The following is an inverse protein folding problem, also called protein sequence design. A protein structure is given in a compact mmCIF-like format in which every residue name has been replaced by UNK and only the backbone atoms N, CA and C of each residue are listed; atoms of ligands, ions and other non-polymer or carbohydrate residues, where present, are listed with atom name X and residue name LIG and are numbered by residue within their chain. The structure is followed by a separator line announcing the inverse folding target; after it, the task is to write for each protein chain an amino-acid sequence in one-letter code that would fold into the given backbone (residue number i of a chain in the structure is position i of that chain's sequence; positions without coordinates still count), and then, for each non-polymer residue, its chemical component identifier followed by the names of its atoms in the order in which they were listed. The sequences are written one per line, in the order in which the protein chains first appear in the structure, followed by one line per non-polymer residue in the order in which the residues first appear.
data_IF_266915439620
#
_entry.id   IF_266915439620
#
_cell.length_a   1.000
_cell.length_b   1.000
_cell.length_c   1.000
_cell.angle_alpha   90.00
_cell.angle_beta   90.00
_cell.angle_gamma   90.00
#
_symmetry.space_group_name_H-M   'P 1'
#
loop_
_entity.id
_entity.type
_entity.pdbx_description
1 polymer ?
#
# COMPACT_ATOMS: atom_id res chain seq x y z
N UNK A 1 -18.13 10.28 6.25
CA UNK A 1 -16.78 10.46 5.80
C UNK A 1 -16.56 8.76 6.42
N UNK A 2 -15.38 8.03 5.23
CA UNK A 2 -14.85 6.87 5.87
C UNK A 2 -13.61 6.71 5.62
N UNK A 3 -13.37 6.53 7.15
CA UNK A 3 -12.42 6.54 7.52
C UNK A 3 -11.78 5.66 7.34
N UNK A 4 -11.95 4.16 7.42
CA UNK A 4 -11.92 3.05 7.06
C UNK A 4 -11.09 3.14 5.62
N UNK A 5 -11.74 3.80 4.38
CA UNK A 5 -11.55 3.92 3.42
C UNK A 5 -9.73 4.99 3.31
N UNK A 6 -9.93 5.68 4.44
CA UNK A 6 -8.45 6.43 4.21
C UNK A 6 -7.59 5.92 4.92
N UNK A 7 -8.09 4.77 6.11
CA UNK A 7 -6.67 3.88 6.28
C UNK A 7 -6.19 3.48 5.22
N UNK A 8 -6.82 2.20 4.64
CA UNK A 8 -6.71 1.64 3.54
C UNK A 8 -5.86 2.17 2.52
N UNK A 9 -5.75 3.45 2.43
CA UNK A 9 -4.91 4.06 1.26
C UNK A 9 -4.34 4.84 1.72
N UNK A 10 -4.07 4.75 2.96
CA UNK A 10 -2.69 5.24 3.08
C UNK A 10 -1.48 4.80 2.95
N UNK A 11 -1.42 3.79 3.09
CA UNK A 11 -0.32 2.57 2.34
C UNK A 11 0.15 3.19 1.02
N UNK A 12 -0.58 3.69 0.00
CA UNK A 12 -0.38 4.07 -0.98
C UNK A 12 0.18 5.39 -1.14
N UNK A 13 -0.73 6.12 -0.29
CA UNK A 13 -0.39 7.52 -0.22
C UNK A 13 1.41 7.72 -0.20
N UNK A 14 1.23 7.02 1.79
CA UNK A 14 2.92 6.89 1.51
C UNK A 14 4.00 6.73 0.48
N UNK A 15 3.57 5.72 0.33
CA UNK A 15 3.98 5.18 -1.19
C UNK A 15 4.68 6.10 -1.90
N UNK A 16 3.31 6.94 -2.37
CA UNK A 16 3.25 7.75 -3.23
C UNK A 16 4.15 8.89 -3.32
N UNK A 17 4.47 9.50 -1.95
CA UNK A 17 4.74 10.10 -1.60
C UNK A 17 6.51 10.08 -1.49
N UNK A 18 6.84 8.81 -1.26
CA UNK A 18 8.19 8.76 -1.43
C UNK A 18 8.66 8.32 -2.74
N UNK A 19 7.75 8.38 -3.57
CA UNK A 19 8.04 7.99 -5.19
C UNK A 19 8.76 6.23 -5.34
N UNK A 20 7.60 5.50 -5.03
CA UNK A 20 7.81 4.08 -4.61
C UNK A 20 6.78 3.33 -6.00
N UNK A 21 7.25 2.18 -6.35
CA UNK A 21 6.73 1.50 -7.35
C UNK A 21 6.35 0.14 -5.84
N UNK A 22 4.77 -0.31 -6.11
CA UNK A 22 4.74 -1.19 -5.08
C UNK A 22 5.52 -2.58 -4.88
N UNK A 23 6.13 -3.07 -6.24
CA UNK A 23 7.24 -3.48 -5.76
C UNK A 23 8.28 -3.21 -5.06
N UNK A 24 9.12 -1.95 -5.07
CA UNK A 24 9.86 -1.35 -4.68
C UNK A 24 9.29 -1.62 -2.80
N UNK A 25 8.05 -0.79 -3.04
CA UNK A 25 7.75 -1.16 -1.23
C UNK A 25 8.03 -2.24 -0.49
N UNK A 26 7.78 -3.34 -1.55
CA UNK A 26 7.63 -4.78 -1.14
C UNK A 26 8.87 -5.34 -0.62
N UNK A 27 9.93 -5.25 -1.67
CA UNK A 27 11.20 -5.33 -1.51
C UNK A 27 11.42 -5.01 -0.11
N UNK A 28 11.46 -3.54 0.63
CA UNK A 28 11.70 -2.85 1.73
C UNK A 28 11.29 -3.66 2.88
N UNK A 29 10.21 -3.93 2.77
CA UNK A 29 9.35 -4.39 4.13
C UNK A 29 9.31 -5.99 4.15
N UNK A 30 9.43 -6.26 2.81
CA UNK A 30 9.61 -8.05 2.75
C UNK A 30 8.44 -8.70 2.75
N UNK A 31 7.81 -7.80 1.94
CA UNK A 31 6.77 -8.92 1.51
C UNK A 31 6.54 -9.31 0.39
N UNK A 32 5.49 -9.77 -0.91
CA UNK A 32 5.45 -9.54 -1.90
C UNK A 32 4.68 -8.61 -2.80
N UNK A 33 4.77 -8.43 -3.53
CA UNK A 33 4.08 -7.12 -4.42
C UNK A 33 2.55 -7.60 -4.37
N UNK A 34 2.24 -8.53 -4.43
CA UNK A 34 0.69 -9.12 -4.26
C UNK A 34 0.45 -8.58 -3.22
N UNK A 35 1.01 -8.42 -2.10
CA UNK A 35 0.65 -8.35 -0.85
C UNK A 35 0.36 -7.08 -0.60
N UNK A 36 0.86 -6.17 -1.43
CA UNK A 36 1.06 -4.90 -1.34
C UNK A 36 -0.49 -4.05 -1.88
N UNK A 37 -0.10 -4.71 -3.00
CA UNK A 37 -1.84 -4.36 -4.01
C UNK A 37 -2.76 -4.95 -3.86
N UNK A 38 -2.93 -5.88 -2.20
CA UNK A 38 -4.12 -6.28 -1.92
C UNK A 38 -4.24 -5.56 -0.92
N UNK A 39 -3.49 -5.02 0.02
CA UNK A 39 -3.53 -4.11 1.31
C UNK A 39 -4.10 -2.34 0.75
N UNK A 40 -3.52 -2.19 -0.42
CA UNK A 40 -4.02 -1.27 -1.78
C UNK A 40 -5.03 -0.92 -1.88
N UNK A 41 -5.76 -2.31 -2.14
CA UNK A 41 -7.24 -2.49 -2.81
C UNK A 41 -8.14 -2.80 -1.66
N UNK A 42 -7.28 -2.77 -0.44
CA UNK A 42 -8.79 -3.48 0.61
C UNK A 42 -9.21 -4.77 0.46
N UNK A 43 -8.59 -5.71 0.12
CA UNK A 43 -8.89 -6.97 -0.46
C UNK A 43 -8.25 -8.25 0.99
N UNK A 44 -7.45 -8.10 1.73
CA UNK A 44 -7.36 -8.76 2.71
C UNK A 44 -8.69 -9.02 3.66
#
# INVERSE_FOLDING_TARGET
MNDELKLKNNLKEARTEKKLSQTQLAEMIGVSRNTISSIETGQF
#
